data_IF_271891400671
#
_entry.id   IF_271891400671
#
_cell.length_a   1.000
_cell.length_b   1.000
_cell.length_c   1.000
_cell.angle_alpha   90.00
_cell.angle_beta   90.00
_cell.angle_gamma   90.00
#
_symmetry.space_group_name_H-M   'P 1'
#
loop_
_entity.id
_entity.type
_entity.pdbx_description
1 polymer ?
#
# COMPACT_ATOMS: atom_id res chain seq x y z
N UNK A 1 -3.87 19.45 4.18
CA UNK A 1 -4.52 18.94 2.77
C UNK A 1 -5.01 17.64 2.33
N UNK A 2 -5.90 17.68 1.26
CA UNK A 2 -6.33 15.78 0.59
C UNK A 2 -5.64 15.48 0.08
N UNK A 3 -4.64 14.05 0.92
CA UNK A 3 -4.11 13.24 0.28
C UNK A 3 -4.00 12.77 -1.03
N UNK A 4 -3.23 12.56 -1.35
CA UNK A 4 -2.89 11.74 -2.91
C UNK A 4 -3.31 10.17 -2.50
N UNK A 5 -4.05 9.79 -3.34
CA UNK A 5 -4.57 8.23 -3.28
C UNK A 5 -3.87 7.71 -4.61
N UNK A 6 -3.52 6.71 -4.72
CA UNK A 6 -2.83 5.78 -5.85
C UNK A 6 -3.36 4.46 -5.67
N UNK A 7 -4.15 4.00 -6.24
CA UNK A 7 -4.35 2.48 -6.40
C UNK A 7 -4.02 1.23 -6.65
N UNK A 8 -3.02 1.27 -7.43
CA UNK A 8 -2.36 0.31 -7.89
C UNK A 8 -0.73 0.78 -7.94
N UNK A 9 -0.33 1.27 -6.54
CA UNK A 9 0.75 1.54 -6.62
C UNK A 9 1.96 0.24 -6.32
N UNK A 10 2.73 -0.11 -7.36
CA UNK A 10 3.71 -1.18 -6.97
C UNK A 10 5.07 -0.33 -6.41
N UNK A 11 5.21 -1.36 -5.04
CA UNK A 11 6.68 -1.18 -4.00
C UNK A 11 7.01 -2.15 -4.03
N UNK A 12 8.29 -1.77 -4.41
CA UNK A 12 9.75 -3.02 -4.28
C UNK A 12 9.31 -3.10 -2.80
N UNK A 13 9.88 -3.96 -2.05
CA UNK A 13 10.13 -3.93 -0.54
C UNK A 13 11.63 -4.29 -0.19
N UNK A 14 11.96 -3.27 0.83
CA UNK A 14 13.86 -3.30 0.88
C UNK A 14 13.52 -4.00 2.09
N UNK A 15 12.58 -3.72 3.05
CA UNK A 15 12.64 -3.65 4.68
C UNK A 15 11.13 -3.97 4.69
N UNK A 16 10.79 -5.65 5.08
CA UNK A 16 9.35 -5.41 5.65
C UNK A 16 9.75 -5.38 7.24
N UNK A 17 8.99 -4.97 8.20
CA UNK A 17 8.54 -4.79 9.43
C UNK A 17 8.24 -6.73 9.93
N UNK A 18 8.54 -7.09 10.62
CA UNK A 18 8.44 -8.32 10.94
C UNK A 18 7.85 -8.64 12.36
N UNK A 19 7.66 -7.37 13.40
CA UNK A 19 7.25 -7.65 14.26
C UNK A 19 6.11 -6.46 14.74
N UNK A 20 5.61 -6.57 16.06
CA UNK A 20 4.78 -5.55 16.27
C UNK A 20 4.83 -4.29 17.00
N UNK A 21 4.03 -3.12 16.53
CA UNK A 21 4.61 -1.88 16.76
C UNK A 21 4.56 -0.83 15.77
N UNK A 22 5.12 0.56 16.38
CA UNK A 22 4.64 1.33 14.91
C UNK A 22 5.93 1.41 14.47
N UNK A 23 6.73 0.64 13.61
CA UNK A 23 7.54 0.87 12.58
C UNK A 23 7.39 0.55 11.62
N UNK A 24 7.85 1.20 10.83
CA UNK A 24 7.75 1.82 9.15
C UNK A 24 8.26 0.79 8.17
N UNK A 25 7.53 0.35 7.48
CA UNK A 25 8.33 -0.30 6.37
C UNK A 25 9.00 0.34 5.69
N UNK A 26 9.84 -0.15 4.36
CA UNK A 26 11.23 0.61 3.74
C UNK A 26 10.83 -0.07 2.08
N UNK A 27 10.79 0.37 1.09
CA UNK A 27 10.05 0.55 -0.23
C UNK A 27 10.64 1.45 -1.06
N UNK A 28 10.91 0.71 -2.71
CA UNK A 28 11.09 1.28 -3.58
C UNK A 28 9.75 1.66 -4.36
N UNK A 29 9.22 3.27 -4.54
CA UNK A 29 7.91 3.54 -4.97
C UNK A 29 8.39 4.48 -6.40
N UNK A 30 8.17 4.50 -7.05
CA UNK A 30 8.55 5.71 -8.43
C UNK A 30 9.66 6.39 -8.52
N UNK A 31 11.04 4.73 -8.27
CA UNK A 31 12.34 5.40 -8.44
C UNK A 31 12.97 5.85 -6.86
N UNK A 32 12.11 6.22 -6.18
CA UNK A 32 12.47 6.70 -4.73
C UNK A 32 12.26 5.55 -3.35
N UNK A 33 13.52 5.52 -2.91
CA UNK A 33 12.68 4.99 -1.36
C UNK A 33 12.45 5.89 -0.65
N UNK A 34 11.02 5.42 -0.25
CA UNK A 34 9.79 5.47 0.58
C UNK A 34 10.39 5.00 2.00
N UNK A 35 9.76 5.25 3.27
CA UNK A 35 9.03 4.61 4.12
C UNK A 35 7.88 5.11 4.47
N UNK A 36 7.16 3.84 5.02
CA UNK A 36 5.54 3.52 4.98
C UNK A 36 4.95 3.18 6.01
N UNK A 37 4.09 3.39 6.38
CA UNK A 37 3.02 2.75 7.52
C UNK A 37 2.11 1.70 6.73
N UNK A 38 2.43 0.31 7.31
CA UNK A 38 1.31 -0.84 7.12
C UNK A 38 0.08 -0.54 7.85
N UNK A 39 -1.06 0.48 7.24
CA UNK A 39 -2.49 0.51 7.34
C UNK A 39 -3.64 -0.36 7.46
N UNK A 40 -2.91 -1.70 6.66
CA UNK A 40 -3.32 -2.84 6.14
C UNK A 40 -3.37 -3.64 7.23
N UNK A 41 -4.28 -4.30 8.80
CA UNK A 41 -4.06 -5.00 9.38
C UNK A 41 -4.23 -6.56 9.13
N UNK A 42 -5.06 -6.33 8.34
CA UNK A 42 -5.05 -8.31 7.60
C UNK A 42 -4.14 -8.60 7.50
N UNK A 43 -3.07 -8.00 6.04
CA UNK A 43 -1.51 -7.89 5.70
C UNK A 43 -0.86 -7.79 6.87
N UNK A 44 -0.53 -6.81 7.55
CA UNK A 44 -0.08 -7.02 9.06
C UNK A 44 -0.06 -8.18 9.93
N UNK A 45 -0.93 -9.09 9.83
CA UNK A 45 -1.12 -9.82 10.65
C UNK A 45 -1.24 -11.80 9.90
N UNK A 46 -0.81 -11.48 8.90
CA UNK A 46 -0.63 -12.52 7.90
C UNK A 46 0.63 -12.66 7.62
N UNK A 47 1.80 -11.53 7.81
CA UNK A 47 3.08 -11.25 7.87
C UNK A 47 3.48 -11.86 9.22
N UNK A 48 3.02 -11.20 9.85
CA UNK A 48 3.38 -11.90 11.67
C UNK A 48 3.07 -13.27 11.69
N UNK A 49 1.61 -13.64 11.24
CA UNK A 49 1.58 -15.16 11.32
C UNK A 49 2.38 -15.90 10.23
N UNK A 50 3.59 -15.58 9.91
CA UNK A 50 4.35 -16.17 8.58
C UNK A 50 3.44 -16.78 7.63
N UNK A 51 1.75 -16.16 7.04
CA UNK A 51 1.15 -16.70 6.04
C UNK A 51 1.88 -15.68 5.04
N UNK A 52 2.65 -14.79 4.82
CA UNK A 52 3.44 -13.75 4.14
C UNK A 52 4.34 -14.08 3.93
N UNK A 53 5.55 -14.39 3.42
CA UNK A 53 6.87 -14.21 3.04
C UNK A 53 7.50 -13.08 2.32
N UNK A 54 8.85 -12.70 2.96
CA UNK A 54 9.52 -12.08 1.86
C UNK A 54 10.73 -12.26 1.81
N UNK A 55 11.35 -12.01 0.49
CA UNK A 55 12.66 -12.36 0.02
C UNK A 55 13.08 -10.92 -0.90
N UNK A 56 14.29 -11.31 -1.09
CA UNK A 56 15.15 -10.29 -2.19
C UNK A 56 14.27 -10.33 -3.89
N UNK A 57 13.70 -9.20 -4.28
CA UNK A 57 12.90 -9.01 -5.48
C UNK A 57 11.34 -9.17 -5.35
N UNK A 58 10.88 -9.31 -4.15
CA UNK A 58 9.13 -9.02 -3.30
C UNK A 58 9.00 -7.47 -3.74
N UNK A 59 7.23 -7.67 -4.41
CA UNK A 59 6.74 -6.40 -4.67
C UNK A 59 5.55 -6.42 -4.45
N UNK A 60 4.86 -5.57 -4.02
CA UNK A 60 3.66 -5.98 -3.37
C UNK A 60 2.96 -4.68 -4.42
N UNK A 61 1.87 -4.94 -4.81
CA UNK A 61 0.65 -3.85 -5.58
C UNK A 61 -0.19 -3.38 -4.26
N UNK A 62 -0.56 -2.09 -4.41
CA UNK A 62 -1.35 -1.74 -3.11
C UNK A 62 -2.29 -0.34 -3.77
N UNK A 63 -2.90 -0.20 -2.38
CA UNK A 63 -3.52 1.22 -2.11
C UNK A 63 -2.43 2.23 -1.73
N UNK A 64 -1.91 2.90 -2.25
CA UNK A 64 -1.10 3.88 -1.34
C UNK A 64 -1.44 5.11 -1.27
N UNK A 65 -1.58 6.09 0.21
CA UNK A 65 -2.27 7.03 0.54
C UNK A 65 -0.69 7.91 0.84
N UNK A 66 -0.90 9.08 0.14
CA UNK A 66 0.54 9.80 0.14
C UNK A 66 -0.10 11.54 0.79
N UNK A 67 0.43 11.07 2.29
CA UNK A 67 -0.38 12.73 2.92
C UNK A 67 1.15 13.90 2.51
N UNK A 68 0.07 15.22 2.48
CA UNK A 68 0.72 16.22 2.25
C UNK A 68 0.22 17.74 2.47
N UNK A 69 1.27 18.42 3.04
CA UNK A 69 0.90 19.49 3.55
C UNK A 69 1.74 20.86 3.31
N UNK A 70 1.15 22.30 3.79
CA UNK A 70 1.94 23.52 2.96
C UNK A 70 3.49 23.76 4.02
N UNK A 71 4.40 23.84 3.53
CA UNK A 71 5.35 24.21 5.04
C UNK A 71 5.18 25.65 4.65
N UNK A 72 5.83 26.39 5.84
CA UNK A 72 5.87 28.24 6.38
C UNK A 72 6.50 28.73 4.71
N UNK A 73 6.95 28.36 3.91
CA UNK A 73 6.85 29.38 2.47
C UNK A 73 6.18 28.75 1.48
N UNK A 74 5.16 27.96 1.94
CA UNK A 74 3.47 27.69 1.05
C UNK A 74 4.17 26.50 -0.20
N UNK A 75 5.55 25.90 0.16
CA UNK A 75 5.62 24.99 -0.38
C UNK A 75 5.02 23.24 -0.16
N UNK A 76 4.78 22.55 -1.26
CA UNK A 76 4.30 21.34 -0.88
C UNK A 76 5.28 20.09 -0.62
N UNK A 77 4.97 20.08 0.76
CA UNK A 77 5.80 18.93 1.61
C UNK A 77 5.14 17.78 1.87
N UNK A 78 6.34 16.15 1.30
CA UNK A 78 5.30 14.96 1.75
C UNK A 78 5.29 14.94 3.05
N UNK A 79 4.77 14.55 3.89
CA UNK A 79 4.40 13.92 5.38
C UNK A 79 4.64 12.76 5.69
N UNK A 80 3.70 11.61 5.18
CA UNK A 80 3.48 10.37 5.04
C UNK A 80 3.26 9.82 3.94
N UNK A 81 3.54 8.09 3.97
CA UNK A 81 2.87 7.23 3.34
C UNK A 81 2.39 6.11 4.07
N UNK A 82 1.70 6.20 3.86
CA UNK A 82 0.63 4.57 4.29
C UNK A 82 0.06 3.58 3.06
N UNK A 83 0.35 2.29 3.04
CA UNK A 83 -0.11 1.36 2.52
C UNK A 83 -1.31 1.12 3.24
N UNK A 84 -2.82 1.32 2.59
CA UNK A 84 -4.29 0.91 3.12
C UNK A 84 -4.34 -0.40 2.69
N UNK A 85 -4.68 -1.01 1.55
CA UNK A 85 -4.97 -1.91 1.29
C UNK A 85 -3.79 -2.70 0.59
N UNK A 86 -2.97 -3.83 0.29
CA UNK A 86 -2.43 -4.46 -0.34
C UNK A 86 -3.33 -5.42 -1.00
N UNK A 87 -3.28 -5.21 -2.17
CA UNK A 87 -3.97 -6.33 -3.27
C UNK A 87 -3.60 -7.27 -3.31
N UNK A 88 -2.18 -7.62 -4.02
CA UNK A 88 -1.32 -8.80 -3.97
C UNK A 88 0.02 -8.26 -3.54
N UNK A 89 0.96 -9.75 -3.41
CA UNK A 89 2.11 -9.40 -3.11
C UNK A 89 2.73 -10.78 -4.54
N UNK A 90 3.62 -10.08 -4.97
CA UNK A 90 4.33 -10.87 -6.24
C UNK A 90 5.84 -10.90 -5.95
N UNK A 91 6.52 -11.80 -6.43
CA UNK A 91 8.20 -11.64 -6.50
C UNK A 91 8.18 -12.77 -8.10
N UNK A 92 9.37 -12.96 -8.44
CA UNK A 92 9.84 -13.66 -9.66
C UNK A 92 9.55 -14.82 -10.06
N UNK A 93 8.44 -15.89 -8.55
CA UNK A 93 8.50 -16.78 -8.45
C UNK A 93 6.70 -17.07 -8.53
N UNK A 94 5.95 -16.34 -7.93
CA UNK A 94 5.01 -16.69 -7.47
C UNK A 94 4.17 -14.92 -7.41
N UNK A 95 2.84 -15.16 -7.51
CA UNK A 95 1.92 -14.12 -6.61
C UNK A 95 1.29 -15.06 -5.90
N UNK A 96 0.77 -13.69 -4.77
CA UNK A 96 -0.39 -14.00 -3.80
C UNK A 96 -1.28 -13.15 -3.95
N UNK A 97 -2.08 -13.17 -4.18
CA UNK A 97 -3.53 -12.16 -4.10
C UNK A 97 -4.29 -12.05 -2.56
N UNK A 98 -4.46 -11.44 -2.15
CA UNK A 98 -4.80 -11.41 -0.89
C UNK A 98 -6.38 -11.07 -0.73
N UNK A 99 -7.06 -11.65 0.70
CA UNK A 99 -8.50 -12.05 0.48
C UNK A 99 -8.62 -10.37 1.02
N UNK A 100 -8.16 -9.20 1.60
CA UNK A 100 -8.89 -7.75 1.35
C UNK A 100 -8.41 -7.46 0.21
N UNK A 101 -7.59 -7.56 -0.67
CA UNK A 101 -7.53 -7.21 -1.97
C UNK A 101 -8.71 -7.33 -2.94
N UNK A 102 -8.96 -8.73 -2.99
CA UNK A 102 -9.87 -9.49 -3.60
C UNK A 102 -11.56 -8.65 -3.30
N UNK A 103 -11.41 -7.93 -2.21
CA UNK A 103 -12.93 -7.51 -1.24
C UNK A 103 -12.80 -6.11 -1.75
N UNK A 104 -11.65 -5.31 -1.77
CA UNK A 104 -11.36 -3.86 -2.28
C UNK A 104 -11.52 -3.68 -4.01
N UNK A 105 -11.32 -4.30 -4.36
CA UNK A 105 -11.43 -4.62 -5.91
C UNK A 105 -13.14 -4.64 -6.34
N UNK A 106 -13.63 -5.60 -5.31
CA UNK A 106 -15.04 -6.19 -5.72
C UNK A 106 -16.03 -4.66 -5.53
N UNK A 107 -15.68 -3.96 -4.50
CA UNK A 107 -16.29 -2.61 -3.87
C UNK A 107 -15.80 -1.72 -4.77
N UNK A 108 -14.88 -1.28 -5.41
CA UNK A 108 -14.30 -0.01 -6.42
C UNK A 108 -14.99 -0.21 -7.10
N UNK A 109 -15.49 -2.19 -8.13
CA UNK A 109 -16.31 -2.21 -9.03
C UNK A 109 -17.88 -1.77 -8.94
N UNK A 110 -18.25 -1.90 -8.14
CA UNK A 110 -19.23 -2.23 -7.65
C UNK A 110 -20.02 -0.14 -7.74
N UNK A 111 -18.92 0.18 -6.77
CA UNK A 111 -19.29 1.91 -6.95
C UNK A 111 -19.19 2.75 -8.14
N UNK A 112 -18.14 1.77 -8.89
CA UNK A 112 -17.72 2.68 -10.42
C UNK A 112 -19.31 2.18 -11.01
N UNK A 113 -19.46 1.14 -11.01
CA UNK A 113 -20.90 0.69 -11.75
C UNK A 113 -22.29 1.26 -11.27
N UNK A 114 -22.21 1.92 -9.82
CA UNK A 114 -23.11 2.12 -9.31
C UNK A 114 -23.48 3.89 -10.16
N UNK A 115 -21.71 4.27 -10.12
CA UNK A 115 -22.03 6.44 -10.85
C UNK A 115 -22.04 6.34 -11.80
N UNK A 116 -21.71 5.11 -12.77
CA UNK A 116 -22.05 5.23 -14.19
C UNK A 116 -23.79 5.12 -14.62
N UNK A 117 -24.55 4.85 -13.26
CA UNK A 117 -25.82 4.63 -13.83
C UNK A 117 -26.85 6.15 -13.33
N UNK A 118 -26.05 7.20 -12.73
CA UNK A 118 -26.63 8.12 -12.52
C UNK A 118 -26.53 9.26 -13.43
N UNK A 119 -25.16 9.40 -13.96
CA UNK A 119 -24.83 9.85 -15.38
C UNK A 119 -25.47 9.86 -16.47
#
# INVERSE_FOLDING_TARGET
MPPIIVDNAIIEIISPVLRDGQHKWKGIYDKKTISFEMADREFRSDVLGEKISFKHGTFIEAELIISKELDEAGDIKITNHAVKTVIRKFDGSSTIETSQGKRYLANKRAAESQTDMFD
#
